data_IF_316102561227
#
_entry.id   IF_316102561227
#
_cell.length_a   1.000
_cell.length_b   1.000
_cell.length_c   1.000
_cell.angle_alpha   90.00
_cell.angle_beta   90.00
_cell.angle_gamma   90.00
#
_symmetry.space_group_name_H-M   'P 1'
#
loop_
_entity.id
_entity.type
_entity.pdbx_description
1 polymer ?
#
# COMPACT_ATOMS: atom_id res chain seq x y z
N UNK A 1 1.80 3.64 36.43
CA UNK A 1 1.77 2.57 35.18
C UNK A 1 1.69 3.07 34.03
N UNK A 2 2.11 3.98 33.03
CA UNK A 2 2.22 4.60 31.83
C UNK A 2 3.69 4.18 30.97
N UNK A 3 3.41 3.41 29.52
CA UNK A 3 4.92 3.42 28.48
C UNK A 3 6.03 2.95 28.63
N UNK A 4 5.74 1.61 28.23
CA UNK A 4 6.69 0.74 27.96
C UNK A 4 7.12 1.33 26.06
N UNK A 5 8.02 1.72 26.04
CA UNK A 5 8.52 1.29 24.34
C UNK A 5 8.13 1.62 23.50
N UNK A 6 7.92 2.58 22.95
CA UNK A 6 7.66 3.13 21.69
C UNK A 6 8.94 3.71 21.57
N UNK A 7 10.00 2.48 21.04
CA UNK A 7 11.30 3.20 20.28
C UNK A 7 11.28 3.62 19.07
N UNK A 8 11.40 4.59 18.52
CA UNK A 8 11.57 5.77 17.33
C UNK A 8 12.97 4.68 16.38
N UNK A 9 11.82 4.08 15.53
CA UNK A 9 12.51 3.67 14.43
C UNK A 9 13.56 4.44 14.11
N UNK A 10 14.72 4.54 14.53
CA UNK A 10 16.45 5.27 14.26
C UNK A 10 16.80 4.67 12.10
N UNK A 11 15.45 4.93 11.19
CA UNK A 11 15.73 4.76 10.16
C UNK A 11 15.44 6.14 9.55
N UNK A 12 16.21 6.32 8.53
CA UNK A 12 15.79 7.86 7.79
C UNK A 12 14.16 7.77 7.37
N UNK A 13 13.65 9.48 7.52
CA UNK A 13 12.54 9.45 7.42
C UNK A 13 12.35 9.89 5.88
N UNK A 14 13.05 8.82 4.97
CA UNK A 14 13.65 8.93 3.56
C UNK A 14 12.69 8.40 2.95
N UNK A 15 12.51 7.14 3.81
CA UNK A 15 11.77 5.55 3.50
C UNK A 15 10.13 5.43 2.70
N UNK A 16 9.82 5.64 1.93
CA UNK A 16 8.83 5.35 1.04
C UNK A 16 7.73 4.00 1.47
N UNK A 17 6.95 4.53 2.25
CA UNK A 17 5.82 3.15 2.16
C UNK A 17 4.98 2.81 1.49
N UNK A 18 4.88 1.82 0.37
CA UNK A 18 4.14 1.66 -0.56
C UNK A 18 3.09 0.65 -0.18
N UNK A 19 1.59 0.95 0.04
CA UNK A 19 0.92 -0.02 0.69
C UNK A 19 -0.55 -0.02 -0.84
N UNK A 20 -0.06 -1.57 -0.82
CA UNK A 20 -0.52 -2.11 -2.22
C UNK A 20 -2.01 -3.01 -2.07
N UNK A 21 -2.95 -2.26 -2.91
CA UNK A 21 -4.45 -2.69 -3.36
C UNK A 21 -4.68 -3.78 -3.90
N UNK A 22 -5.13 -5.07 -3.38
CA UNK A 22 -5.40 -6.22 -4.55
C UNK A 22 -5.02 -5.78 -5.92
N UNK A 23 -6.48 -4.65 -5.94
CA UNK A 23 -6.52 -4.38 -7.81
C UNK A 23 -5.23 -4.37 -8.19
N UNK A 24 -4.01 -3.92 -7.42
CA UNK A 24 -2.20 -3.76 -7.88
C UNK A 24 -1.68 -4.81 -7.87
N UNK A 25 -1.94 -5.89 -6.99
CA UNK A 25 -1.60 -7.23 -7.14
C UNK A 25 -1.63 -8.23 -8.22
N UNK A 26 -2.49 -8.05 -9.23
CA UNK A 26 -2.65 -8.14 -10.40
C UNK A 26 -1.81 -8.54 -11.52
N UNK A 27 -0.82 -7.28 -11.17
CA UNK A 27 0.37 -6.56 -11.84
C UNK A 27 1.52 -6.44 -11.39
N UNK A 28 2.56 -7.77 -11.11
CA UNK A 28 3.48 -7.65 -10.20
C UNK A 28 4.41 -7.00 -10.42
N UNK A 29 4.55 -7.16 -12.09
CA UNK A 29 6.04 -6.27 -13.01
C UNK A 29 5.60 -4.79 -12.00
N UNK A 30 4.26 -4.03 -12.17
CA UNK A 30 4.32 -2.41 -12.10
C UNK A 30 4.17 -2.53 -10.59
N UNK A 31 4.23 -3.51 -9.47
CA UNK A 31 4.38 -3.28 -8.02
C UNK A 31 5.93 -3.73 -8.26
N UNK A 32 6.35 -3.97 -8.74
CA UNK A 32 8.05 -4.66 -9.36
C UNK A 32 8.53 -3.23 -9.39
N UNK A 33 8.23 -3.06 -10.35
CA UNK A 33 8.83 -0.76 -11.02
C UNK A 33 8.30 -0.04 -9.19
N UNK A 34 6.83 0.37 -8.79
CA UNK A 34 6.67 0.96 -7.50
C UNK A 34 7.86 0.97 -6.33
N UNK A 35 7.96 -0.71 -5.91
CA UNK A 35 8.59 -0.86 -5.05
C UNK A 35 10.67 -0.91 -5.54
N UNK A 36 10.95 -0.79 -6.71
CA UNK A 36 12.28 -0.79 -6.91
C UNK A 36 12.88 0.54 -6.88
N UNK A 37 12.65 1.27 -6.42
CA UNK A 37 13.61 2.61 -5.36
C UNK A 37 14.27 1.79 -3.85
N UNK A 38 15.23 1.90 -3.46
CA UNK A 38 16.72 1.13 -2.58
C UNK A 38 15.47 2.02 -1.36
N UNK A 39 14.93 2.90 -1.55
CA UNK A 39 14.16 3.61 -0.66
C UNK A 39 12.71 3.44 -0.54
N UNK A 40 12.34 2.48 -1.07
CA UNK A 40 10.86 1.90 -1.10
C UNK A 40 10.79 1.08 -0.30
N UNK A 41 9.72 0.79 0.72
CA UNK A 41 9.31 -0.10 1.18
C UNK A 41 8.10 -0.74 0.79
N UNK A 42 7.91 -1.73 0.00
CA UNK A 42 6.56 -2.04 -0.10
C UNK A 42 5.44 -3.34 0.33
N UNK A 43 4.34 -2.89 1.30
CA UNK A 43 3.51 -3.30 1.77
C UNK A 43 2.40 -4.07 1.54
N UNK A 44 1.76 -5.32 2.32
CA UNK A 44 0.56 -5.24 1.69
C UNK A 44 -0.60 -5.87 2.99
N UNK A 45 -1.21 -5.37 3.08
CA UNK A 45 -2.13 -5.67 4.37
C UNK A 45 -2.87 -7.09 4.12
N UNK A 46 -2.63 -7.58 5.22
CA UNK A 46 -2.98 -9.17 5.91
C UNK A 46 -4.48 -9.53 5.12
N UNK A 47 -5.06 -8.63 5.01
CA UNK A 47 -6.58 -8.63 4.34
C UNK A 47 -6.27 -9.01 2.76
N UNK A 48 -5.51 -8.14 2.04
CA UNK A 48 -5.39 -7.76 0.51
C UNK A 48 -4.78 -9.23 0.42
N UNK A 49 -3.62 -9.62 1.04
CA UNK A 49 -3.17 -11.43 0.94
C UNK A 49 -4.24 -12.13 0.76
N UNK A 50 -5.24 -11.98 1.48
CA UNK A 50 -6.17 -12.75 1.89
C UNK A 50 -6.94 -13.22 0.91
N UNK A 51 -7.40 -11.69 0.16
CA UNK A 51 -7.88 -11.72 -1.25
C UNK A 51 -7.53 -11.97 -2.37
N UNK A 52 -5.87 -12.00 -2.30
CA UNK A 52 -4.99 -12.06 -3.44
C UNK A 52 -4.69 -13.97 -3.02
N UNK A 53 -5.10 -14.63 -2.39
CA UNK A 53 -4.56 -15.94 -2.46
C UNK A 53 -6.24 -17.18 -3.63
N UNK A 54 -7.05 -16.84 -2.96
CA UNK A 54 -7.76 -17.74 -4.06
C UNK A 54 -7.61 -16.86 -5.97
N UNK A 55 -7.57 -15.64 -5.83
CA UNK A 55 -7.16 -15.69 -7.30
C UNK A 55 -6.04 -16.05 -8.36
N UNK A 56 -4.86 -16.23 -7.28
CA UNK A 56 -3.77 -16.43 -8.25
C UNK A 56 -3.60 -17.80 -8.07
N UNK A 57 -3.57 -18.93 -7.64
CA UNK A 57 -3.69 -20.44 -7.13
C UNK A 57 -2.35 -20.68 -6.82
N UNK A 58 -1.86 -19.74 -6.60
CA UNK A 58 -0.17 -19.89 -6.37
C UNK A 58 0.66 -18.67 -6.12
N UNK A 59 0.27 -17.55 -5.24
CA UNK A 59 1.02 -16.64 -4.97
C UNK A 59 2.28 -16.87 -5.06
N UNK A 60 3.31 -16.96 -6.39
CA UNK A 60 4.52 -17.29 -6.31
C UNK A 60 5.81 -17.29 -5.16
N UNK A 61 4.98 -15.90 -4.11
CA UNK A 61 6.69 -15.55 -3.52
C UNK A 61 6.18 -15.12 -2.04
N UNK A 62 6.79 -16.12 -1.18
CA UNK A 62 6.98 -15.25 0.29
C UNK A 62 8.01 -13.91 -0.14
N UNK A 63 7.19 -12.47 0.21
CA UNK A 63 7.35 -11.38 0.27
C UNK A 63 8.54 -11.49 1.97
N UNK A 64 9.67 -11.32 1.48
CA UNK A 64 10.14 -10.68 3.31
C UNK A 64 9.79 -9.53 3.68
N UNK A 65 8.85 -9.79 4.52
CA UNK A 65 8.23 -9.31 5.48
C UNK A 65 9.31 -8.29 6.17
N UNK A 66 9.25 -7.56 5.89
CA UNK A 66 10.64 -5.67 6.91
C UNK A 66 10.61 -6.24 7.60
N UNK A 67 11.62 -6.02 8.74
CA UNK A 67 11.75 -6.18 10.07
C UNK A 67 11.22 -4.81 10.48
N UNK A 68 10.50 -4.39 11.32
CA UNK A 68 9.16 -3.50 11.48
C UNK A 68 7.67 -3.78 10.86
N UNK A 69 7.51 -4.51 10.49
CA UNK A 69 5.44 -4.28 9.94
C UNK A 69 4.98 -4.83 11.33
N UNK A 70 5.12 -5.00 12.55
CA UNK A 70 3.86 -4.73 13.46
C UNK A 70 3.55 -3.00 13.94
N UNK A 71 4.62 -2.26 13.08
CA UNK A 71 3.99 -0.97 12.43
C UNK A 71 2.34 -1.12 11.38
N UNK A 72 2.50 -2.08 10.96
CA UNK A 72 1.67 -1.50 9.43
C UNK A 72 0.67 -2.17 9.24
N UNK A 73 -0.10 -2.96 10.28
CA UNK A 73 -1.33 -3.62 10.28
C UNK A 73 -2.33 -2.33 10.86
N UNK A 74 -3.48 -2.06 10.76
CA UNK A 74 -4.31 -0.79 11.27
C UNK A 74 -5.09 -1.33 12.14
N UNK A 75 -5.53 -0.77 13.84
CA UNK A 75 -6.04 -0.81 14.50
C UNK A 75 -7.70 -0.37 14.40
N UNK A 76 -8.76 -1.10 15.06
CA UNK A 76 -10.51 -0.74 15.05
C UNK A 76 -10.31 0.74 14.48
N UNK A 77 -9.61 1.56 15.32
CA UNK A 77 -9.50 2.80 15.62
C UNK A 77 -9.00 3.38 14.01
N UNK A 78 -8.12 3.06 13.53
CA UNK A 78 -7.52 3.94 12.38
C UNK A 78 -8.79 3.42 10.82
N UNK A 79 -9.29 2.16 11.10
CA UNK A 79 -10.22 1.42 10.43
C UNK A 79 -11.38 2.43 10.50
N UNK A 80 -11.86 2.44 12.27
CA UNK A 80 -13.08 3.47 12.18
C UNK A 80 -13.05 4.70 11.65
N UNK A 81 -11.82 5.46 11.73
CA UNK A 81 -11.66 6.74 11.14
C UNK A 81 -11.94 7.13 9.82
N UNK A 82 -11.31 6.09 9.13
CA UNK A 82 -10.90 5.60 7.52
C UNK A 82 -12.85 5.56 7.03
N UNK A 83 -13.49 4.69 7.42
CA UNK A 83 -14.90 4.49 7.33
C UNK A 83 -16.03 5.67 7.80
N UNK A 84 -15.49 6.36 8.88
CA UNK A 84 -16.06 7.42 8.67
C UNK A 84 -15.88 8.57 8.03
N UNK A 85 -14.63 8.81 7.80
CA UNK A 85 -13.86 9.99 6.97
C UNK A 85 -14.40 9.74 5.28
N UNK A 86 -14.49 8.62 4.72
CA UNK A 86 -15.10 7.71 3.13
C UNK A 86 -16.67 8.46 3.20
N UNK A 87 -17.45 7.58 4.77
CA UNK A 87 -18.91 8.36 4.03
C UNK A 87 -19.40 9.66 4.42
N UNK A 88 -18.93 9.62 4.98
CA UNK A 88 -19.25 11.78 5.78
C UNK A 88 -18.55 12.44 4.95
N UNK A 89 -17.39 12.73 4.26
CA UNK A 89 -17.24 13.78 3.09
C UNK A 89 -17.37 12.96 1.54
N UNK A 90 -17.32 11.72 1.38
CA UNK A 90 -17.49 11.37 0.29
C UNK A 90 -18.16 10.87 0.09
N UNK A 91 -19.36 10.25 1.00
CA UNK A 91 -20.61 9.34 0.79
C UNK A 91 -19.85 7.78 0.50
N UNK A 92 -18.57 7.20 0.12
CA UNK A 92 -17.99 6.23 -0.09
C UNK A 92 -18.40 4.91 0.69
N UNK A 93 -18.97 4.29 0.67
CA UNK A 93 -18.46 2.76 0.98
C UNK A 93 -17.63 1.94 0.56
N UNK A 94 -16.24 1.76 1.35
CA UNK A 94 -15.78 1.05 0.98
C UNK A 94 -15.76 -0.71 1.41
N UNK A 95 -14.78 -1.64 0.49
CA UNK A 95 -14.86 -2.81 1.32
C UNK A 95 -13.77 -3.07 2.48
N UNK A 96 -13.91 -4.09 3.16
CA UNK A 96 -12.97 -4.29 4.54
C UNK A 96 -11.65 -4.02 3.99
N UNK A 97 -11.08 -4.97 2.72
CA UNK A 97 -9.76 -4.75 2.40
C UNK A 97 -9.29 -3.40 1.74
N UNK A 98 -10.06 -2.57 1.51
CA UNK A 98 -9.81 -1.32 0.65
C UNK A 98 -9.66 -0.14 2.18
N UNK A 99 -10.47 -0.57 3.08
CA UNK A 99 -10.76 0.37 4.60
C UNK A 99 -9.07 -0.09 5.35
N UNK A 100 -8.63 -1.36 4.98
CA UNK A 100 -7.59 -1.66 5.70
C UNK A 100 -6.03 -1.29 4.71
N UNK A 101 -6.26 -1.41 3.57
CA UNK A 101 -5.16 -0.77 2.77
C UNK A 101 -4.63 0.75 2.92
N UNK A 102 -6.27 1.66 3.41
CA UNK A 102 -6.05 3.13 3.56
C UNK A 102 -5.91 2.96 4.98
N UNK A 103 -6.30 2.91 5.95
CA UNK A 103 -6.09 2.86 7.23
C UNK A 103 -4.71 2.18 7.80
N UNK A 104 -4.02 1.25 7.39
CA UNK A 104 -2.60 0.82 6.95
C UNK A 104 -1.71 2.35 6.98
N UNK A 105 -1.87 3.01 5.74
CA UNK A 105 -0.83 4.10 5.37
C UNK A 105 -1.11 5.20 6.36
N UNK A 106 -2.14 5.31 7.10
CA UNK A 106 -3.00 5.99 8.03
C UNK A 106 -2.17 5.90 9.19
N UNK A 107 -2.12 4.90 9.82
CA UNK A 107 -1.24 4.36 10.88
C UNK A 107 0.28 4.66 10.63
N UNK A 108 0.96 4.73 9.32
CA UNK A 108 2.49 4.87 8.92
C UNK A 108 2.16 5.86 8.95
N UNK A 109 1.71 7.02 8.71
CA UNK A 109 1.48 8.64 8.27
C UNK A 109 1.38 8.91 10.09
N UNK A 110 0.63 8.60 10.84
CA UNK A 110 0.48 9.05 11.93
C UNK A 110 1.97 8.41 12.91
N UNK A 111 2.63 7.46 12.39
CA UNK A 111 3.63 7.12 13.12
C UNK A 111 5.09 8.04 12.96
N UNK A 112 4.85 9.04 11.84
CA UNK A 112 5.85 9.55 11.28
C UNK A 112 6.67 8.78 9.80
N UNK A 113 5.64 8.22 9.48
CA UNK A 113 6.20 7.57 8.42
C UNK A 113 5.72 8.12 6.95
N UNK A 114 6.50 8.03 5.75
CA UNK A 114 6.11 8.82 4.73
C UNK A 114 5.38 7.15 3.60
N UNK A 115 4.02 7.65 4.14
CA UNK A 115 3.31 6.56 3.62
C UNK A 115 2.14 6.96 2.39
N UNK A 116 2.39 6.28 1.07
CA UNK A 116 1.77 6.09 0.21
C UNK A 116 0.87 4.73 -0.32
N UNK A 117 -0.06 4.99 -0.97
CA UNK A 117 -1.52 4.19 -1.28
C UNK A 117 -1.29 3.83 -2.90
N UNK A 118 -1.06 2.29 -3.34
CA UNK A 118 -1.35 1.89 -4.92
C UNK A 118 -2.32 1.50 -4.88
N UNK A 119 -3.27 1.84 -6.11
CA UNK A 119 -4.40 1.83 -6.28
C UNK A 119 -5.11 1.99 -7.08
N UNK A 120 -5.68 1.71 -8.36
CA UNK A 120 -6.17 1.80 -9.30
C UNK A 120 -7.92 2.29 -8.93
N UNK A 121 -8.69 2.21 -7.50
CA UNK A 121 -9.54 2.38 -7.23
C UNK A 121 -9.74 3.67 -6.88
N UNK A 122 -10.72 4.16 -7.56
CA UNK A 122 -11.27 6.01 -7.20
C UNK A 122 -11.56 5.58 -5.76
N UNK A 123 -12.03 4.88 -4.98
CA UNK A 123 -13.02 5.64 -4.09
C UNK A 123 -11.59 5.04 -3.14
N UNK A 124 -10.99 3.85 -3.10
CA UNK A 124 -9.54 4.63 -2.47
C UNK A 124 -8.41 5.38 -2.43
N UNK A 125 -8.42 5.89 -3.39
CA UNK A 125 -7.72 7.62 -4.12
C UNK A 125 -8.58 8.73 -2.70
N UNK A 126 -9.95 8.63 -3.19
CA UNK A 126 -10.48 9.54 -3.05
C UNK A 126 -10.06 9.63 -1.17
N UNK A 127 -10.51 8.53 -0.61
CA UNK A 127 -10.01 8.52 0.96
C UNK A 127 -9.12 8.21 1.51
N UNK A 128 -8.01 8.01 0.64
CA UNK A 128 -6.82 8.58 1.00
C UNK A 128 -6.45 10.09 0.69
N UNK A 129 -6.71 10.45 -0.30
CA UNK A 129 -6.81 11.77 -0.11
C UNK A 129 -7.15 13.02 0.40
N UNK A 130 -8.73 12.11 1.40
CA UNK A 130 -8.95 13.16 2.63
C UNK A 130 -8.18 13.15 3.62
N UNK A 131 -7.39 11.83 3.66
CA UNK A 131 -6.69 11.51 4.73
C UNK A 131 -5.15 11.89 4.77
N UNK A 132 -5.01 13.26 3.90
CA UNK A 132 -3.72 13.67 3.56
C UNK A 132 -2.86 12.82 2.66
N UNK A 133 -3.16 11.27 2.99
CA UNK A 133 -2.18 10.35 2.00
C UNK A 133 -2.08 10.60 0.38
N UNK A 134 -0.69 10.25 0.32
CA UNK A 134 -0.46 10.22 -1.60
C UNK A 134 -0.48 8.84 -2.21
N UNK A 135 -1.50 8.90 -2.92
CA UNK A 135 -1.65 8.16 -3.90
C UNK A 135 -0.85 7.82 -5.33
N UNK A 136 -0.48 6.71 -6.17
CA UNK A 136 -0.24 5.85 -6.78
C UNK A 136 -1.17 5.10 -7.59
N UNK A 137 -1.07 5.98 -8.93
CA UNK A 137 -1.58 4.82 -10.01
C UNK A 137 -0.79 3.70 -10.99
N UNK A 138 -1.83 2.81 -11.00
CA UNK A 138 -0.65 2.08 -12.01
C UNK A 138 -0.67 3.04 -13.37
N UNK A 139 0.62 2.32 -14.54
CA UNK A 139 1.10 3.74 -15.25
C UNK A 139 -0.09 2.87 -17.08
N UNK A 140 -0.27 3.88 -17.83
CA UNK A 140 -1.31 3.17 -18.66
C UNK A 140 -0.56 2.02 -19.59
N UNK A 141 -1.31 0.94 -19.98
CA UNK A 141 -0.90 -0.04 -20.49
C UNK A 141 0.29 0.18 -21.16
N UNK A 142 0.20 1.28 -22.71
CA UNK A 142 1.00 1.46 -23.22
C UNK A 142 3.15 2.08 -23.33
N UNK A 143 2.57 2.71 -21.97
CA UNK A 143 3.57 3.03 -20.96
C UNK A 143 4.58 1.60 -20.18
N UNK A 144 3.53 0.82 -19.96
CA UNK A 144 4.08 -0.70 -19.53
C UNK A 144 4.94 -1.55 -20.83
N UNK A 145 3.90 -1.54 -21.72
CA UNK A 145 4.44 -2.07 -23.32
C UNK A 145 5.71 -2.00 -23.35
N UNK A 146 6.05 -0.36 -23.50
CA UNK A 146 7.64 0.23 -24.13
C UNK A 146 8.48 0.04 -23.26
N UNK A 147 7.75 -0.23 -21.71
CA UNK A 147 8.73 -0.42 -20.77
C UNK A 147 9.23 -2.18 -21.11
N UNK A 148 8.80 -3.19 -21.10
CA UNK A 148 8.90 -4.50 -21.46
C UNK A 148 9.53 -4.90 -22.83
N UNK A 149 9.08 -3.80 -24.06
CA UNK A 149 10.00 -4.24 -24.97
C UNK A 149 11.22 -3.17 -24.93
N UNK A 150 11.98 -2.39 -24.15
CA UNK A 150 12.83 -1.75 -23.68
C UNK A 150 13.64 -3.04 -23.04
N UNK A 151 13.14 -3.71 -21.84
CA UNK A 151 13.71 -4.50 -21.18
C UNK A 151 14.20 -5.58 -21.81
N UNK A 152 13.53 -6.24 -22.84
CA UNK A 152 13.52 -7.28 -23.63
C UNK A 152 14.72 -6.92 -24.99
N UNK A 153 14.99 -5.62 -25.33
CA UNK A 153 16.01 -5.23 -25.85
C UNK A 153 17.61 -5.11 -25.33
N UNK A 154 17.36 -5.55 -24.10
CA UNK A 154 18.94 -5.11 -22.93
C UNK A 154 19.28 -6.63 -23.01
N UNK A 155 18.86 -7.48 -23.23
CA UNK A 155 18.95 -9.25 -23.13
C UNK A 155 18.93 -9.06 -24.54
N UNK A 156 20.16 -8.82 -25.34
CA UNK A 156 20.46 -9.63 -26.73
C UNK A 156 22.32 -9.08 -26.45
#
# INVERSE_FOLDING_TARGET
MISERFKPLSEPRTRRYVIVDTNMGVSWWAVEQACKSPDSVCYFPSSVLSEMRPVTGRMPFEMPVPRGVEVAEPTDRERGVVRRVCVEEAGLRLSPADVDVVASALRLKQSGFNAVVYSDDDGVNVCAALLGIETLKRPPRHVLARAASRAGRVVR
#
